data_IF_430823749052
#
_entry.id   IF_430823749052
#
_cell.length_a   1.000
_cell.length_b   1.000
_cell.length_c   1.000
_cell.angle_alpha   90.00
_cell.angle_beta   90.00
_cell.angle_gamma   90.00
#
_symmetry.space_group_name_H-M   'P 1'
#
loop_
_entity.id
_entity.type
_entity.pdbx_description
1 polymer ?
#
# COMPACT_ATOMS: atom_id res chain seq x y z
N UNK A 1 26.90 -2.41 72.95
CA UNK A 1 27.36 -1.42 72.32
C UNK A 1 27.95 -1.34 70.80
N UNK A 2 27.17 -1.32 69.71
CA UNK A 2 27.42 -1.16 68.21
C UNK A 2 27.90 -2.39 67.55
N UNK A 3 27.61 -3.01 67.49
CA UNK A 3 28.04 -4.45 66.30
C UNK A 3 28.00 -3.72 65.39
N UNK A 4 29.15 -3.55 64.14
CA UNK A 4 29.11 -2.81 62.83
C UNK A 4 29.68 -4.16 62.05
N UNK A 5 28.87 -4.32 61.22
CA UNK A 5 28.72 -6.07 60.49
C UNK A 5 29.41 -5.32 59.02
N UNK A 6 30.48 -5.27 58.48
CA UNK A 6 31.38 -5.08 57.22
C UNK A 6 29.97 -5.93 55.75
N UNK A 7 29.47 -5.32 55.14
CA UNK A 7 29.10 -6.09 53.62
C UNK A 7 30.00 -5.99 52.78
N UNK A 8 30.34 -6.69 51.79
CA UNK A 8 31.02 -6.77 50.66
C UNK A 8 30.05 -5.96 50.02
N UNK A 9 30.84 -4.81 49.05
CA UNK A 9 29.73 -4.40 47.85
C UNK A 9 30.58 -5.38 46.61
N UNK A 10 29.20 -5.97 46.53
CA UNK A 10 28.86 -6.86 45.11
C UNK A 10 28.98 -5.71 43.87
N UNK A 11 30.26 -5.99 42.82
CA UNK A 11 30.55 -5.21 41.84
C UNK A 11 29.51 -5.92 40.87
N UNK A 12 28.02 -5.58 40.62
CA UNK A 12 27.18 -5.78 39.85
C UNK A 12 27.79 -5.15 38.58
N UNK A 13 28.07 -6.06 37.68
CA UNK A 13 28.87 -6.20 36.58
C UNK A 13 26.73 -6.19 35.69
N UNK A 14 26.60 -5.02 34.94
CA UNK A 14 25.46 -4.71 34.50
C UNK A 14 25.36 -5.40 33.13
N UNK A 15 24.54 -6.37 32.85
CA UNK A 15 24.67 -6.64 30.87
C UNK A 15 25.08 -5.86 30.24
N UNK A 16 26.01 -5.42 29.26
CA UNK A 16 26.37 -4.87 28.38
C UNK A 16 24.98 -5.44 27.50
N UNK A 17 23.88 -4.52 27.62
CA UNK A 17 22.75 -4.53 26.48
C UNK A 17 23.62 -4.32 24.92
N UNK A 18 24.39 -5.18 24.63
CA UNK A 18 24.40 -5.26 22.73
C UNK A 18 22.89 -5.86 22.08
N UNK A 19 22.53 -4.44 22.24
CA UNK A 19 21.24 -4.76 21.08
C UNK A 19 21.32 -5.47 19.98
N UNK A 20 21.32 -6.94 19.48
CA UNK A 20 21.58 -7.59 18.58
C UNK A 20 20.95 -7.13 17.29
N UNK A 21 21.71 -6.35 16.82
CA UNK A 21 21.48 -5.83 15.51
C UNK A 21 21.19 -7.05 14.29
N UNK A 22 20.67 -8.15 14.41
CA UNK A 22 20.21 -9.03 13.68
C UNK A 22 18.86 -8.81 12.88
N UNK A 23 19.36 -7.83 11.72
CA UNK A 23 19.32 -8.16 10.43
C UNK A 23 17.52 -8.39 10.05
N UNK A 24 16.70 -7.25 10.23
CA UNK A 24 15.97 -6.89 9.57
C UNK A 24 15.12 -7.73 7.86
N UNK A 25 16.50 -8.37 7.41
CA UNK A 25 16.36 -8.65 6.30
C UNK A 25 15.79 -9.77 5.78
N UNK A 26 14.56 -10.06 5.03
CA UNK A 26 14.32 -11.32 4.43
C UNK A 26 15.40 -11.75 3.37
N UNK A 27 15.58 -11.69 2.35
CA UNK A 27 16.15 -11.93 0.90
C UNK A 27 16.31 -10.71 0.19
N UNK A 28 17.22 -10.81 -1.35
CA UNK A 28 16.96 -10.20 -2.52
C UNK A 28 15.96 -11.19 -2.85
N UNK A 29 14.50 -10.44 -3.78
CA UNK A 29 14.01 -11.33 -4.68
C UNK A 29 14.52 -10.58 -6.08
N UNK A 30 15.18 -11.21 -7.19
CA UNK A 30 15.16 -11.31 -8.59
C UNK A 30 13.93 -10.76 -9.02
N UNK A 31 13.80 -10.37 -10.39
CA UNK A 31 12.67 -10.01 -11.24
C UNK A 31 13.43 -9.73 -12.80
N UNK A 32 12.77 -10.25 -13.34
CA UNK A 32 13.12 -10.07 -14.65
C UNK A 32 13.04 -8.90 -16.07
N UNK A 33 13.49 -8.58 -17.34
CA UNK A 33 13.25 -7.49 -18.07
C UNK A 33 14.61 -6.58 -17.13
N UNK A 34 15.22 -6.14 -16.44
CA UNK A 34 15.91 -5.08 -15.91
C UNK A 34 14.57 -4.25 -15.23
N UNK A 35 13.43 -4.70 -14.81
CA UNK A 35 12.53 -4.50 -13.96
C UNK A 35 12.25 -5.13 -12.58
N UNK A 36 12.60 -4.09 -11.53
CA UNK A 36 12.18 -4.74 -10.51
C UNK A 36 10.95 -5.43 -9.98
N UNK A 37 10.04 -5.00 -10.68
CA UNK A 37 8.70 -5.55 -10.78
C UNK A 37 8.16 -6.56 -11.74
N UNK A 38 9.18 -7.23 -12.42
CA UNK A 38 9.09 -7.73 -13.48
C UNK A 38 8.71 -9.27 -13.30
N UNK A 39 8.76 -10.03 -13.94
CA UNK A 39 7.97 -11.94 -13.37
C UNK A 39 9.51 -12.20 -12.09
N UNK A 40 8.94 -12.37 -11.40
CA UNK A 40 9.96 -12.93 -10.30
C UNK A 40 10.72 -14.22 -10.80
N UNK A 41 12.13 -14.13 -10.67
CA UNK A 41 13.09 -15.29 -10.95
C UNK A 41 13.81 -16.06 -9.55
N UNK A 42 12.86 -16.90 -8.85
CA UNK A 42 13.13 -17.21 -7.88
C UNK A 42 14.71 -18.28 -8.27
N UNK A 43 15.35 -19.00 -9.21
CA UNK A 43 16.60 -19.17 -9.39
C UNK A 43 17.63 -18.43 -9.13
N UNK A 44 17.50 -17.10 -8.87
CA UNK A 44 18.37 -15.89 -9.15
C UNK A 44 18.37 -14.70 -7.70
N UNK A 45 17.62 -15.84 -6.78
CA UNK A 45 17.11 -14.91 -5.29
C UNK A 45 18.68 -14.77 -4.74
N UNK A 46 18.86 -14.42 -3.85
CA UNK A 46 19.94 -14.05 -2.68
C UNK A 46 19.92 -13.48 -1.55
N UNK A 47 20.43 -14.25 -0.84
CA UNK A 47 20.75 -14.26 0.53
C UNK A 47 20.62 -12.74 0.83
N UNK A 48 20.38 -12.13 2.68
CA UNK A 48 20.73 -10.60 2.63
C UNK A 48 22.53 -10.03 2.39
N UNK A 49 23.30 -10.91 2.59
CA UNK A 49 25.01 -10.35 2.60
C UNK A 49 25.24 -10.77 1.31
N UNK A 50 24.71 -11.27 0.18
CA UNK A 50 25.17 -11.49 -0.71
C UNK A 50 25.00 -10.45 -1.58
N UNK A 51 26.54 -9.77 -1.86
CA UNK A 51 26.70 -8.69 -3.04
C UNK A 51 25.64 -8.73 -4.22
N UNK A 52 24.76 -7.92 -4.78
CA UNK A 52 23.65 -7.83 -5.38
C UNK A 52 24.81 -6.42 -6.72
N UNK A 53 24.92 -7.76 -7.68
CA UNK A 53 26.04 -6.68 -8.53
C UNK A 53 25.10 -6.43 -9.44
N UNK A 54 25.45 -5.17 -10.43
CA UNK A 54 24.94 -4.44 -11.47
C UNK A 54 24.54 -5.50 -12.92
N UNK A 55 23.60 -5.63 -13.68
CA UNK A 55 23.06 -6.42 -14.78
C UNK A 55 21.51 -7.18 -13.78
N UNK A 56 21.68 -7.09 -12.54
CA UNK A 56 20.17 -7.58 -11.89
C UNK A 56 19.35 -6.74 -11.91
N UNK A 57 17.84 -7.23 -11.80
CA UNK A 57 16.89 -6.11 -11.84
C UNK A 57 16.03 -6.96 -10.42
N UNK A 58 15.43 -6.21 -9.28
CA UNK A 58 14.55 -6.78 -8.15
C UNK A 58 14.63 -6.03 -6.97
N UNK A 59 14.52 -6.40 -5.94
CA UNK A 59 14.44 -5.61 -4.38
C UNK A 59 14.71 -6.28 -3.31
N UNK A 60 15.29 -5.70 -2.37
CA UNK A 60 15.20 -6.03 -0.82
C UNK A 60 13.63 -6.82 -0.43
N UNK A 61 13.65 -7.40 -0.25
CA UNK A 61 12.90 -8.14 1.23
C UNK A 61 13.49 -7.66 2.14
N UNK A 62 12.50 -7.16 3.13
CA UNK A 62 12.95 -6.78 4.61
C UNK A 62 11.74 -7.28 5.68
N UNK A 63 11.78 -7.57 6.65
CA UNK A 63 10.65 -7.84 7.27
C UNK A 63 9.45 -6.98 7.36
N UNK A 64 8.19 -6.46 7.95
CA UNK A 64 7.03 -6.11 7.84
C UNK A 64 6.48 -5.74 6.38
N UNK A 65 6.69 -6.82 5.33
CA UNK A 65 6.45 -6.59 4.30
C UNK A 65 7.22 -5.05 3.30
N UNK A 66 8.57 -5.12 3.72
CA UNK A 66 8.80 -3.81 3.58
C UNK A 66 9.42 -4.05 2.41
N UNK A 67 9.65 -3.51 1.25
CA UNK A 67 10.22 -3.99 0.09
C UNK A 67 11.12 -2.22 -0.05
N UNK A 68 12.88 -2.60 -0.82
CA UNK A 68 13.62 -1.89 -0.23
C UNK A 68 14.85 -1.67 -1.18
N UNK A 69 15.19 -1.09 -2.13
CA UNK A 69 16.57 -0.99 -2.88
C UNK A 69 15.88 -1.80 -4.23
N UNK A 70 14.70 -1.19 -4.71
CA UNK A 70 14.24 -1.65 -5.52
C UNK A 70 15.06 -0.91 -7.00
N UNK A 71 15.93 -1.97 -7.79
CA UNK A 71 16.42 -1.58 -8.85
C UNK A 71 16.49 -2.27 -10.00
N UNK A 72 16.56 -1.59 -11.17
CA UNK A 72 16.77 -2.16 -12.27
C UNK A 72 18.01 -2.85 -12.42
N UNK A 73 18.55 -2.72 -14.03
CA UNK A 73 19.94 -3.86 -14.24
C UNK A 73 20.99 -2.56 -14.18
N UNK A 74 20.78 -1.47 -14.22
CA UNK A 74 22.09 -0.69 -14.13
C UNK A 74 22.32 0.41 -12.67
N UNK A 75 22.39 -0.53 -11.37
CA UNK A 75 22.70 0.06 -10.35
C UNK A 75 23.79 -0.04 -9.70
N UNK A 76 24.28 0.17 -8.65
CA UNK A 76 25.70 -0.01 -7.83
C UNK A 76 25.46 -0.93 -7.09
N UNK A 77 26.54 -1.68 -6.97
CA UNK A 77 26.42 -2.87 -5.49
C UNK A 77 26.22 -2.25 -4.85
N UNK A 78 25.14 -3.36 -3.75
CA UNK A 78 24.63 -3.37 -2.49
C UNK A 78 24.39 -4.68 -1.80
N UNK A 79 23.93 -4.86 -0.35
CA UNK A 79 23.87 -6.00 -0.05
C UNK A 79 22.21 -5.82 0.66
N UNK A 80 21.52 -6.53 0.69
CA UNK A 80 19.90 -5.99 1.01
C UNK A 80 19.78 -6.10 3.07
N UNK A 81 20.83 -7.02 3.35
CA UNK A 81 21.15 -6.41 4.88
C UNK A 81 21.84 -4.93 4.93
N UNK A 82 22.58 -4.51 4.17
CA UNK A 82 23.01 -2.42 4.39
C UNK A 82 21.27 -1.98 3.77
N UNK A 83 20.95 -2.42 2.84
CA UNK A 83 19.48 -2.20 2.36
C UNK A 83 18.22 -1.85 3.77
N UNK A 84 17.79 -2.89 4.37
CA UNK A 84 16.93 -3.23 5.39
C UNK A 84 17.91 -2.36 6.45
N UNK A 85 19.01 -2.15 7.15
CA UNK A 85 19.49 -1.64 8.08
C UNK A 85 18.98 -0.18 7.94
N UNK A 86 19.75 0.17 6.72
CA UNK A 86 19.59 1.93 6.02
C UNK A 86 18.56 2.68 6.26
N UNK A 87 17.20 1.68 6.44
CA UNK A 87 15.67 2.47 6.87
C UNK A 87 15.20 1.45 7.29
N UNK A 88 15.76 1.02 8.86
CA UNK A 88 15.31 0.80 9.75
C UNK A 88 14.23 2.23 10.22
N UNK A 89 13.27 2.27 9.66
CA UNK A 89 12.04 2.10 10.28
C UNK A 89 11.49 1.19 11.35
N UNK A 90 12.57 1.07 11.87
CA UNK A 90 12.36 0.14 13.32
C UNK A 90 11.41 1.14 13.44
N UNK A 91 10.04 0.11 14.07
CA UNK A 91 8.70 0.57 14.16
C UNK A 91 8.50 2.32 13.59
N UNK A 92 7.37 2.14 12.98
CA UNK A 92 6.46 3.65 12.56
C UNK A 92 5.44 2.95 13.44
N UNK A 93 6.07 3.00 14.74
CA UNK A 93 4.95 3.38 16.22
C UNK A 93 4.33 4.95 15.59
N UNK A 94 3.47 4.39 14.91
CA UNK A 94 2.31 5.78 14.82
C UNK A 94 2.43 6.53 15.48
N UNK A 95 2.97 7.83 15.85
CA UNK A 95 2.99 8.82 17.22
C UNK A 95 1.35 8.76 17.48
N UNK A 96 1.29 8.66 18.96
CA UNK A 96 0.18 8.25 20.05
C UNK A 96 -1.13 8.59 19.53
N UNK A 97 -2.40 8.26 18.47
CA UNK A 97 -3.36 8.84 18.05
C UNK A 97 -3.11 8.85 16.34
N UNK A 98 -2.23 8.25 15.92
CA UNK A 98 -2.19 8.52 14.28
C UNK A 98 -1.78 7.08 13.64
N UNK A 99 -2.74 6.52 14.96
CA UNK A 99 -2.40 4.77 14.16
C UNK A 99 -3.34 4.15 13.10
N UNK A 100 -4.79 5.08 12.85
CA UNK A 100 -5.95 4.94 12.17
C UNK A 100 -6.03 5.54 11.12
N UNK A 101 -6.62 5.59 10.19
CA UNK A 101 -7.10 6.22 8.89
C UNK A 101 -8.45 6.88 9.67
N UNK A 102 -8.29 8.56 8.93
CA UNK A 102 -9.79 9.19 10.20
C UNK A 102 -10.02 10.04 8.53
N UNK A 103 -11.22 10.18 8.62
CA UNK A 103 -11.95 11.06 7.95
C UNK A 103 -11.18 12.58 7.73
N UNK A 104 -11.06 12.77 6.29
CA UNK A 104 -10.67 14.14 6.18
C UNK A 104 -8.91 14.15 6.25
N UNK A 105 -8.47 13.00 6.40
CA UNK A 105 -7.21 12.63 5.73
C UNK A 105 -7.12 12.07 4.51
N UNK A 106 -5.43 12.68 3.93
CA UNK A 106 -5.27 12.51 2.68
C UNK A 106 -4.20 11.36 2.52
N UNK A 107 -4.78 10.07 2.01
CA UNK A 107 -3.84 8.77 1.60
C UNK A 107 -3.50 8.71 0.34
N UNK A 108 -2.15 7.69 0.30
CA UNK A 108 -2.12 6.84 -0.67
C UNK A 108 -2.63 5.05 -0.50
N UNK A 109 -3.23 4.83 -1.74
CA UNK A 109 -3.84 3.86 -0.95
C UNK A 109 -2.49 2.65 -1.78
N UNK A 110 -1.78 1.77 -1.70
CA UNK A 110 -0.97 1.19 -2.00
C UNK A 110 -1.57 -0.43 -2.24
N UNK A 111 -1.26 -0.84 -3.59
CA UNK A 111 -1.14 -2.56 -4.14
C UNK A 111 -0.36 -3.26 -3.07
N UNK A 112 -0.69 -4.54 -2.71
CA UNK A 112 0.06 -4.69 -1.45
C UNK A 112 1.25 -6.08 -2.43
N UNK A 113 0.62 -6.60 -3.71
CA UNK A 113 1.80 -7.35 -4.35
C UNK A 113 2.33 -6.62 -4.86
N UNK A 114 2.03 -5.89 -5.75
CA UNK A 114 2.84 -4.77 -6.21
C UNK A 114 3.90 -3.32 -5.52
N UNK A 115 2.99 -3.37 -4.87
CA UNK A 115 3.65 -1.78 -4.25
C UNK A 115 3.23 -0.57 -5.48
N UNK A 116 2.48 -0.44 -6.38
CA UNK A 116 2.05 0.09 -7.10
C UNK A 116 1.01 1.36 -6.18
N UNK A 117 0.93 2.29 -6.44
CA UNK A 117 -0.43 3.26 -5.57
C UNK A 117 -1.58 3.66 -6.36
N UNK A 118 -2.58 4.05 -6.01
CA UNK A 118 -4.17 4.51 -6.77
C UNK A 118 -3.63 5.44 -7.00
N UNK A 119 -3.91 5.86 -8.65
CA UNK A 119 -3.73 6.76 -9.40
C UNK A 119 -4.61 7.14 -10.06
N UNK A 120 -4.70 8.77 -10.60
CA UNK A 120 -5.79 9.72 -11.60
C UNK A 120 -4.59 10.39 -12.07
N UNK A 121 -5.72 11.25 -13.48
CA UNK A 121 -4.67 11.97 -13.96
C UNK A 121 -6.21 12.61 -15.00
N UNK A 122 -5.24 13.80 -15.86
CA UNK A 122 -5.96 14.32 -16.55
C UNK A 122 -6.40 13.28 -18.03
N UNK A 123 -6.79 12.21 -17.84
CA UNK A 123 -6.61 10.97 -19.37
C UNK A 123 -8.03 10.41 -18.39
N UNK A 124 -8.52 10.17 -19.76
CA UNK A 124 -9.89 9.60 -20.17
C UNK A 124 -9.56 8.17 -20.76
N UNK A 125 -10.67 7.24 -20.27
CA UNK A 125 -10.77 5.89 -21.31
C UNK A 125 -11.01 6.20 -22.25
N UNK A 126 -10.64 5.64 -23.88
CA UNK A 126 -10.82 5.57 -25.03
C UNK A 126 -12.15 4.51 -25.39
N UNK A 127 -12.65 3.79 -24.32
CA UNK A 127 -13.12 2.60 -24.16
C UNK A 127 -14.21 2.32 -23.02
N UNK A 128 -15.14 1.80 -23.02
CA UNK A 128 -16.18 1.68 -21.64
C UNK A 128 -16.81 3.18 -21.34
N UNK A 129 -17.02 4.01 -20.13
CA UNK A 129 -17.64 4.56 -20.25
C UNK A 129 -17.08 5.91 -20.37
N UNK A 130 -16.07 6.08 -21.23
CA UNK A 130 -15.77 7.21 -21.60
C UNK A 130 -14.93 8.18 -20.47
N UNK A 131 -14.86 7.94 -19.25
CA UNK A 131 -14.54 8.69 -17.52
C UNK A 131 -13.42 8.96 -17.69
N UNK A 132 -12.58 9.46 -16.50
CA UNK A 132 -11.29 9.72 -16.13
C UNK A 132 -10.64 8.75 -15.89
N UNK A 133 -9.53 8.00 -16.22
CA UNK A 133 -8.81 7.03 -15.55
C UNK A 133 -8.19 7.00 -14.32
N UNK A 134 -8.53 5.77 -14.04
CA UNK A 134 -7.90 5.21 -12.65
C UNK A 134 -6.73 4.58 -12.66
N UNK A 135 -5.95 4.54 -12.64
CA UNK A 135 -4.94 3.85 -12.84
C UNK A 135 -3.91 3.18 -11.54
N UNK A 136 -3.00 2.19 -11.06
CA UNK A 136 -1.66 1.76 -10.27
C UNK A 136 -0.54 2.70 -10.78
N UNK A 137 0.56 3.51 -10.23
CA UNK A 137 1.62 4.66 -10.49
C UNK A 137 2.28 3.58 -9.58
N UNK A 138 3.89 3.47 -10.09
CA UNK A 138 5.07 3.00 -8.86
C UNK A 138 5.57 4.40 -8.05
N UNK A 139 5.32 5.82 -8.75
CA UNK A 139 6.03 6.68 -8.20
C UNK A 139 5.72 7.01 -6.43
N UNK A 140 6.42 7.12 -5.86
CA UNK A 140 6.06 7.05 -4.37
C UNK A 140 5.52 8.48 -3.93
N UNK A 141 6.26 9.20 -4.68
CA UNK A 141 6.50 10.91 -4.39
C UNK A 141 5.22 11.31 -5.66
N UNK A 142 4.37 10.69 -6.36
CA UNK A 142 3.58 11.34 -6.88
C UNK A 142 2.39 12.27 -6.37
N UNK A 143 2.11 13.32 -6.48
CA UNK A 143 1.07 14.22 -5.91
C UNK A 143 -0.54 13.61 -6.66
N UNK A 144 -0.80 12.82 -7.95
CA UNK A 144 -2.11 12.65 -8.35
C UNK A 144 -2.09 11.19 -8.06
N UNK A 145 -1.48 10.58 -6.96
CA UNK A 145 -1.95 9.19 -5.73
C UNK A 145 -2.46 9.73 -4.72
N UNK A 146 -2.38 11.28 -4.23
CA UNK A 146 -3.46 11.39 -2.88
C UNK A 146 -4.93 10.93 -3.35
N UNK A 147 -5.89 10.27 -2.09
CA UNK A 147 -6.91 10.32 -1.94
C UNK A 147 -7.59 10.66 -1.15
N UNK A 148 -8.23 12.10 -0.60
CA UNK A 148 -9.20 12.24 0.46
C UNK A 148 -10.37 11.13 0.97
N UNK A 149 -10.29 10.94 2.07
CA UNK A 149 -10.81 10.27 2.68
C UNK A 149 -12.11 11.11 3.34
N UNK A 150 -13.36 10.35 2.52
CA UNK A 150 -15.09 10.93 3.40
C UNK A 150 -15.88 10.34 3.05
N UNK A 151 -17.08 10.33 4.13
CA UNK A 151 -18.42 9.68 4.20
C UNK A 151 -18.53 9.48 2.29
N UNK A 152 -19.64 7.90 2.98
CA UNK A 152 -20.28 7.38 2.01
C UNK A 152 -21.38 8.46 1.43
N UNK A 153 -21.93 8.22 -0.13
CA UNK A 153 -22.87 8.70 -0.44
C UNK A 153 -24.25 8.79 -0.13
N UNK A 154 -24.74 9.90 0.43
CA UNK A 154 -25.85 10.33 1.39
C UNK A 154 -25.97 10.28 3.04
N UNK A 155 -24.40 9.84 3.33
CA UNK A 155 -23.94 9.96 5.13
C UNK A 155 -23.95 11.39 5.64
N UNK A 156 -24.41 11.58 6.48
CA UNK A 156 -23.94 13.10 7.26
C UNK A 156 -22.19 12.96 6.78
N UNK A 157 -21.74 14.30 7.03
CA UNK A 157 -20.50 14.78 6.75
C UNK A 157 -19.75 14.18 7.81
N UNK A 158 -19.04 13.15 7.49
CA UNK A 158 -18.22 12.90 8.84
C UNK A 158 -17.37 14.46 9.24
N UNK A 159 -16.86 13.61 10.64
CA UNK A 159 -16.28 14.74 11.48
C UNK A 159 -14.82 14.33 11.34
N UNK A 160 -13.88 15.73 10.56
CA UNK A 160 -12.28 15.31 10.60
C UNK A 160 -12.00 14.68 11.81
N UNK A 161 -10.69 13.67 11.98
CA UNK A 161 -9.86 13.18 12.36
C UNK A 161 -10.77 12.02 13.21
N UNK A 162 -12.29 12.13 12.87
CA UNK A 162 -12.47 10.59 13.24
C UNK A 162 -12.36 9.36 12.98
N UNK A 163 -11.44 8.34 13.72
CA UNK A 163 -11.42 6.82 12.86
C UNK A 163 -12.58 6.39 11.77
N UNK A 164 -11.79 6.18 10.82
CA UNK A 164 -13.06 5.08 9.82
C UNK A 164 -13.09 3.85 10.81
N UNK A 165 -14.42 3.13 10.84
CA UNK A 165 -14.64 1.69 11.61
C UNK A 165 -13.96 1.24 9.73
N UNK A 166 -13.90 -0.15 10.71
CA UNK A 166 -14.00 -1.49 9.60
C UNK A 166 -15.46 -1.80 9.03
N UNK A 167 -15.86 -1.81 7.41
CA UNK A 167 -16.94 -2.07 7.71
C UNK A 167 -18.24 -0.76 6.97
N UNK A 168 -17.36 0.33 7.27
CA UNK A 168 -17.59 2.12 7.13
C UNK A 168 -17.56 1.59 5.58
N UNK A 169 -18.86 2.64 4.94
CA UNK A 169 -18.89 3.10 3.19
C UNK A 169 -18.46 4.56 3.45
N UNK A 170 -17.32 4.60 2.62
CA UNK A 170 -16.56 6.02 2.26
C UNK A 170 -16.30 6.22 0.36
N UNK A 171 -16.33 8.04 0.86
CA UNK A 171 -15.54 8.25 -0.73
C UNK A 171 -14.10 8.09 -0.47
N UNK A 172 -13.54 7.93 -2.18
CA UNK A 172 -12.48 8.49 -1.68
C UNK A 172 -12.29 9.93 -3.40
N UNK A 173 -11.67 10.77 -2.66
CA UNK A 173 -11.92 11.84 -3.90
C UNK A 173 -10.00 12.56 -3.96
N UNK A 174 -10.03 11.86 -5.26
CA UNK A 174 -8.86 12.08 -5.76
C UNK A 174 -8.59 13.95 -5.78
N UNK A 175 -7.50 14.21 -4.82
CA UNK A 175 -7.19 15.66 -4.82
C UNK A 175 -6.95 15.97 -5.40
N UNK A 176 -5.91 15.85 -6.75
CA UNK A 176 -5.44 17.11 -7.87
C UNK A 176 -6.94 17.62 -8.56
N UNK A 177 -8.29 16.31 -9.09
CA UNK A 177 -8.89 16.46 -9.99
C UNK A 177 -10.03 16.68 -9.39
N UNK A 178 -10.66 16.61 -8.04
CA UNK A 178 -11.71 16.83 -6.89
C UNK A 178 -13.01 15.71 -7.74
N UNK A 179 -12.28 14.40 -8.32
CA UNK A 179 -13.23 13.33 -8.45
C UNK A 179 -12.99 12.34 -7.88
N UNK A 180 -14.25 11.73 -7.70
CA UNK A 180 -14.15 10.47 -6.50
C UNK A 180 -13.55 9.19 -7.58
N UNK A 181 -13.69 8.31 -6.70
CA UNK A 181 -12.98 6.82 -7.26
C UNK A 181 -14.60 6.05 -7.11
N UNK A 182 -14.62 5.79 -8.88
CA UNK A 182 -16.09 5.39 -9.25
C UNK A 182 -16.02 4.09 -9.83
N UNK A 183 -16.87 3.26 -10.14
CA UNK A 183 -17.12 1.72 -10.52
C UNK A 183 -18.77 1.84 -11.16
N UNK A 184 -19.38 0.97 -11.72
CA UNK A 184 -20.44 0.67 -12.77
C UNK A 184 -20.48 -0.39 -14.00
N UNK A 185 -21.71 -0.63 -14.01
CA UNK A 185 -21.46 -1.84 -14.84
C UNK A 185 -20.98 -1.44 -16.53
N UNK A 186 -19.94 -1.25 -16.42
CA UNK A 186 -19.22 -0.98 -17.48
C UNK A 186 -17.99 -2.36 -17.78
N UNK A 187 -17.11 -2.64 -18.73
CA UNK A 187 -15.99 -3.88 -19.00
C UNK A 187 -14.84 -2.87 -18.74
N UNK A 188 -13.65 -3.42 -17.92
CA UNK A 188 -12.07 -2.53 -17.87
C UNK A 188 -11.80 -2.92 -18.94
N UNK A 189 -10.99 -1.75 -19.10
CA UNK A 189 -10.04 -1.61 -20.26
C UNK A 189 -9.24 -2.49 -20.67
N UNK A 190 -8.40 -3.38 -20.05
CA UNK A 190 -7.54 -4.10 -20.87
C UNK A 190 -8.81 -5.72 -20.48
N UNK A 191 -8.82 -6.25 -18.77
CA UNK A 191 -9.45 -7.44 -18.03
C UNK A 191 -11.14 -7.14 -18.14
N UNK A 192 -11.51 -7.85 -19.52
CA UNK A 192 -12.98 -7.78 -20.07
C UNK A 192 -14.01 -8.48 -19.11
N UNK A 193 -13.28 -9.54 -18.05
CA UNK A 193 -14.17 -10.10 -16.86
C UNK A 193 -14.28 -9.17 -15.83
N UNK A 194 -13.54 -8.05 -16.00
CA UNK A 194 -13.72 -6.90 -14.82
C UNK A 194 -14.26 -5.75 -15.09
N UNK A 195 -14.72 -5.05 -13.84
CA UNK A 195 -15.57 -3.86 -14.12
C UNK A 195 -14.82 -3.07 -14.16
N UNK A 196 -15.07 -1.70 -14.69
CA UNK A 196 -14.41 -0.32 -14.97
C UNK A 196 -14.01 0.39 -13.87
N UNK A 197 -13.18 0.98 -13.33
CA UNK A 197 -12.70 1.73 -12.32
C UNK A 197 -12.61 3.63 -13.13
N UNK A 198 -13.22 4.38 -12.28
CA UNK A 198 -12.79 5.46 -13.47
C UNK A 198 -12.76 6.56 -11.85
N UNK A 199 -12.48 7.70 -12.34
CA UNK A 199 -12.78 9.21 -11.56
C UNK A 199 -13.96 9.97 -11.73
N UNK A 200 -15.04 9.80 -11.57
CA UNK A 200 -16.10 10.18 -11.97
C UNK A 200 -16.84 11.54 -10.75
N UNK A 201 -17.21 12.73 -11.19
CA UNK A 201 -18.31 13.45 -10.17
C UNK A 201 -16.92 14.92 -10.96
N UNK A 202 -17.71 16.09 -9.93
CA UNK A 202 -16.67 17.48 -10.00
C UNK A 202 -16.97 17.97 -8.62
N UNK A 203 -15.54 18.14 -8.30
CA UNK A 203 -15.36 19.14 -7.45
C UNK A 203 -15.71 18.41 -5.67
N UNK A 204 -15.78 16.75 -5.95
CA UNK A 204 -16.10 15.88 -4.69
C UNK A 204 -17.75 15.51 -4.82
N UNK A 205 -18.10 16.13 -5.47
CA UNK A 205 -19.70 15.59 -5.90
C UNK A 205 -20.11 14.58 -6.57
N UNK A 206 -20.67 13.56 -6.77
CA UNK A 206 -20.91 12.52 -7.18
C UNK A 206 -22.02 11.87 -7.01
N UNK A 207 -22.08 10.24 -6.92
CA UNK A 207 -23.38 9.61 -6.70
C UNK A 207 -23.00 8.18 -5.76
N UNK A 208 -24.01 7.45 -5.81
CA UNK A 208 -23.79 6.31 -4.83
C UNK A 208 -23.02 5.23 -5.51
N UNK A 209 -22.91 5.52 -7.04
CA UNK A 209 -21.62 4.46 -7.39
C UNK A 209 -20.60 5.08 -7.08
N UNK A 210 -19.68 5.95 -5.97
CA UNK A 210 -18.73 6.57 -5.49
C UNK A 210 -18.80 5.88 -4.68
N UNK A 211 -19.26 5.22 -3.62
CA UNK A 211 -19.11 4.36 -2.29
C UNK A 211 -18.76 2.83 -2.10
N UNK A 212 -17.69 2.91 -1.17
CA UNK A 212 -16.66 1.97 -1.39
C UNK A 212 -17.10 1.36 -0.07
N UNK A 213 -17.01 0.06 0.91
CA UNK A 213 -16.55 -0.53 1.76
C UNK A 213 -15.41 -0.89 2.19
N UNK A 214 -15.28 -0.14 3.53
CA UNK A 214 -13.67 -0.75 3.85
C UNK A 214 -13.69 -2.18 4.59
N UNK A 215 -13.00 -2.97 3.77
CA UNK A 215 -13.12 -4.75 4.12
C UNK A 215 -11.90 -4.73 5.04
N UNK A 216 -11.21 -4.66 6.46
CA UNK A 216 -10.13 -4.68 7.14
C UNK A 216 -9.65 -6.36 7.51
N UNK A 217 -8.68 -6.95 6.99
CA UNK A 217 -7.98 -7.55 6.97
C UNK A 217 -7.02 -8.53 7.96
N UNK A 218 -7.14 -8.17 9.19
CA UNK A 218 -6.48 -8.15 10.12
C UNK A 218 -5.97 -9.67 10.67
N UNK A 219 -7.03 -10.36 10.44
CA UNK A 219 -6.49 -11.55 10.59
C UNK A 219 -5.32 -12.46 9.67
N UNK A 220 -5.27 -11.52 8.54
CA UNK A 220 -3.65 -12.15 7.59
C UNK A 220 -2.45 -12.12 8.06
N UNK A 221 -2.48 -10.80 9.30
CA UNK A 221 -1.10 -9.72 9.59
C UNK A 221 -0.75 -10.01 10.80
N UNK A 222 -1.60 -11.03 11.74
CA UNK A 222 -0.73 -10.99 12.52
C UNK A 222 0.43 -12.36 12.73
N UNK A 223 1.30 -11.81 13.13
CA UNK A 223 1.99 -12.80 13.41
C UNK A 223 2.67 -14.14 14.15
N UNK A 224 1.37 -14.15 15.40
CA UNK A 224 0.67 -15.41 16.10
C UNK A 224 -0.42 -14.92 16.35
N UNK A 225 -1.07 -16.78 16.14
CA UNK A 225 -2.22 -17.00 16.78
C UNK A 225 -2.69 -16.30 18.41
N UNK A 226 -3.80 -15.37 18.39
CA UNK A 226 -4.17 -14.68 19.83
C UNK A 226 -3.75 -13.63 19.93
N UNK A 227 -2.56 -12.80 18.88
CA UNK A 227 -2.14 -11.79 19.26
C UNK A 227 -3.00 -10.45 18.18
N UNK A 228 -4.11 -10.74 17.35
CA UNK A 228 -4.78 -9.78 17.08
C UNK A 228 -5.59 -8.53 18.05
N UNK A 229 -5.07 -7.73 17.85
CA UNK A 229 -5.96 -6.33 18.35
C UNK A 229 -6.67 -5.98 17.20
N UNK A 230 -8.19 -6.51 17.21
CA UNK A 230 -9.08 -6.71 16.31
C UNK A 230 -9.40 -4.92 17.65
N UNK A 231 -9.80 -4.34 16.95
CA UNK A 231 -10.15 -2.84 17.64
C UNK A 231 -11.55 -2.07 16.73
N UNK A 232 -11.82 -2.91 15.52
CA UNK A 232 -12.80 -2.73 14.27
C UNK A 232 -12.41 -1.13 13.74
N UNK A 233 -11.00 -0.85 13.93
CA UNK A 233 -10.77 0.47 12.57
C UNK A 233 -9.79 0.39 12.10
N UNK A 234 -10.08 1.23 11.13
CA UNK A 234 -8.94 1.15 9.53
C UNK A 234 -7.71 1.39 9.97
N UNK A 235 -7.06 0.20 10.67
CA UNK A 235 -5.46 0.93 11.01
C UNK A 235 -4.66 1.36 9.87
N UNK A 236 -3.46 2.13 10.15
CA UNK A 236 -2.66 2.66 8.96
C UNK A 236 -1.39 1.53 8.85
N UNK A 237 -1.10 1.10 7.61
CA UNK A 237 -0.07 0.04 7.21
C UNK A 237 -1.00 -1.13 7.33
N UNK A 238 -2.24 -1.58 7.78
CA UNK A 238 -3.06 -2.38 7.79
C UNK A 238 -3.92 -3.32 6.42
N UNK A 239 -3.77 -4.15 6.14
CA UNK A 239 -4.47 -4.62 5.04
C UNK A 239 -6.18 -4.26 4.65
N UNK A 240 -6.35 -3.89 3.77
CA UNK A 240 -7.97 -3.54 3.59
C UNK A 240 -7.94 -4.62 2.10
N UNK A 241 -9.79 -5.02 1.98
CA UNK A 241 -10.15 -4.25 0.64
C UNK A 241 -11.10 -3.33 0.44
N UNK A 242 -11.45 -2.96 -0.63
CA UNK A 242 -12.54 -1.61 -0.68
C UNK A 242 -13.20 -2.29 -1.88
N UNK A 243 -15.05 -2.89 -1.38
CA UNK A 243 -15.92 -3.37 -1.88
C UNK A 243 -16.53 -2.22 -2.59
N UNK A 244 -17.00 -2.15 -3.63
CA UNK A 244 -17.58 -1.14 -4.30
C UNK A 244 -19.02 -1.63 -3.68
N UNK A 245 -19.85 -0.38 -3.55
CA UNK A 245 -20.74 -0.78 -2.90
C UNK A 245 -22.14 -1.27 -3.28
N UNK A 246 -22.29 -0.57 -4.73
CA UNK A 246 -23.42 -0.98 -5.66
C UNK A 246 -23.59 -2.51 -6.26
N UNK A 247 -22.21 -2.23 -6.42
CA UNK A 247 -21.65 -4.07 -7.83
C UNK A 247 -21.40 -5.48 -6.72
N UNK A 248 -20.73 -5.22 -5.12
CA UNK A 248 -20.09 -5.99 -4.20
C UNK A 248 -19.01 -6.66 -5.21
N UNK A 249 -17.66 -5.28 -6.06
CA UNK A 249 -16.79 -5.83 -6.37
C UNK A 249 -15.90 -5.38 -5.69
N UNK A 250 -14.84 -5.83 -5.83
CA UNK A 250 -13.10 -5.57 -5.32
C UNK A 250 -12.70 -4.85 -5.64
N UNK A 251 -12.00 -3.57 -5.38
CA UNK A 251 -10.85 -3.05 -5.94
C UNK A 251 -10.02 -4.19 -5.99
N UNK A 252 -9.25 -3.90 -7.74
CA UNK A 252 -8.17 -4.72 -8.02
C UNK A 252 -6.88 -4.25 -8.63
N UNK A 253 -5.79 -4.85 -8.68
CA UNK A 253 -5.13 -4.40 -10.43
C UNK A 253 -3.35 -5.54 -9.96
N UNK A 254 -3.10 -5.91 -10.87
CA UNK A 254 -2.20 -6.83 -11.44
C UNK A 254 -0.76 -6.38 -11.86
N UNK A 255 -0.01 -6.17 -11.29
CA UNK A 255 1.50 -6.60 -12.35
C UNK A 255 1.75 -6.76 -13.97
N UNK A 256 0.67 -7.75 -14.33
CA UNK A 256 0.46 -8.29 -14.98
C UNK A 256 0.00 -7.50 -16.16
N UNK A 257 -0.97 -6.58 -15.92
CA UNK A 257 -1.80 -6.13 -16.45
C UNK A 257 -1.34 -4.70 -16.70
N UNK A 258 -1.21 -4.13 -17.61
CA UNK A 258 -0.30 -3.01 -17.64
C UNK A 258 -0.84 -1.93 -18.91
N UNK A 259 -1.13 -0.62 -19.37
CA UNK A 259 -1.32 -0.22 -20.11
C UNK A 259 0.63 -0.06 -20.87
N UNK A 260 0.61 -0.39 -22.18
CA UNK A 260 1.86 0.00 -23.03
C UNK A 260 1.73 -0.02 -24.24
N UNK A 261 2.24 0.31 -25.26
CA UNK A 261 2.58 0.37 -26.43
C UNK A 261 1.61 -0.40 -27.52
N UNK A 262 1.51 -1.67 -26.81
CA UNK A 262 0.74 -2.71 -27.31
C UNK A 262 -0.62 -3.03 -27.71
N UNK A 263 -1.32 -2.21 -26.59
CA UNK A 263 -2.82 -2.37 -25.80
C UNK A 263 -3.24 -1.01 -25.92
N UNK A 264 -1.68 0.17 -26.23
CA UNK A 264 -2.44 1.48 -25.90
C UNK A 264 -1.41 2.36 -26.78
N UNK A 265 -1.65 2.40 -27.93
CA UNK A 265 -0.55 2.94 -29.30
C UNK A 265 -0.17 4.10 -28.60
N UNK A 266 0.96 4.65 -28.37
CA UNK A 266 1.33 6.05 -27.96
C UNK A 266 0.90 6.72 -26.70
N UNK A 267 0.87 5.01 -25.91
CA UNK A 267 0.68 5.42 -24.67
C UNK A 267 0.94 6.53 -23.61
N UNK A 268 -0.10 7.53 -23.28
CA UNK A 268 0.33 8.52 -22.49
C UNK A 268 0.96 7.99 -21.07
N UNK A 269 0.25 6.49 -20.75
CA UNK A 269 -0.04 6.22 -19.21
C UNK A 269 0.85 4.92 -19.29
N UNK A 270 2.17 5.06 -20.41
CA UNK A 270 2.58 3.61 -20.44
C UNK A 270 3.53 3.14 -18.83
N UNK A 271 3.08 2.11 -18.65
CA UNK A 271 3.93 1.28 -17.57
C UNK A 271 3.08 1.07 -16.89
N UNK A 272 1.59 1.89 -16.52
CA UNK A 272 0.84 2.27 -15.52
C UNK A 272 0.02 1.13 -15.39
N UNK A 273 -0.16 0.27 -14.10
CA UNK A 273 -1.47 -0.52 -14.31
C UNK A 273 -2.71 -0.47 -14.08
N UNK A 274 -3.86 -1.58 -14.63
CA UNK A 274 -5.30 -1.38 -14.72
C UNK A 274 -5.56 -1.37 -13.37
N UNK A 275 -6.35 -0.34 -12.91
CA UNK A 275 -7.47 -0.61 -11.54
C UNK A 275 -8.27 -0.98 -12.30
N UNK A 276 -9.02 -2.14 -11.85
CA UNK A 276 -10.67 -2.73 -12.13
C UNK A 276 -11.06 -3.06 -11.08
N UNK A 277 -12.29 -3.43 -10.73
CA UNK A 277 -13.24 -4.04 -9.97
C UNK A 277 -13.58 -5.66 -10.37
N UNK A 278 -13.41 -6.86 -9.30
CA UNK A 278 -13.41 -8.17 -9.64
C UNK A 278 -14.86 -8.79 -8.67
N UNK A 279 -15.41 -9.55 -8.96
CA UNK A 279 -15.75 -10.22 -7.78
C UNK A 279 -15.38 -11.13 -7.05
N UNK A 280 -13.82 -11.36 -7.64
CA UNK A 280 -12.73 -12.82 -7.09
C UNK A 280 -12.04 -11.95 -5.70
N UNK A 281 -12.17 -12.74 -4.46
CA UNK A 281 -11.49 -12.49 -3.47
C UNK A 281 -10.32 -12.94 -3.39
N UNK A 282 -9.17 -12.05 -3.71
CA UNK A 282 -7.57 -12.95 -4.21
C UNK A 282 -6.33 -11.92 -3.82
N UNK A 283 -5.00 -12.11 -4.05
CA UNK A 283 -4.03 -11.70 -3.78
C UNK A 283 -4.18 -10.12 -4.11
N UNK A 284 -4.64 -9.88 -5.83
CA UNK A 284 -4.46 -8.47 -6.33
C UNK A 284 -5.79 -7.92 -6.00
N UNK A 285 -6.48 -8.36 -4.82
CA UNK A 285 -7.67 -7.22 -4.10
C UNK A 285 -6.91 -6.14 -3.06
N UNK A 286 -5.81 -6.63 -2.59
CA UNK A 286 -5.35 -6.19 -1.20
C UNK A 286 -4.44 -5.31 -1.12
N UNK A 287 -4.99 -4.03 -0.60
CA UNK A 287 -4.46 -3.04 -0.04
C UNK A 287 -4.41 -2.14 0.78
N UNK A 288 -3.21 -1.76 1.32
CA UNK A 288 -3.51 -0.76 2.65
C UNK A 288 -2.91 0.89 2.32
N UNK A 289 -3.24 1.51 3.32
CA UNK A 289 -2.70 3.02 3.80
C UNK A 289 -1.65 3.51 4.61
N UNK A 290 -0.47 3.41 4.47
CA UNK A 290 0.03 4.16 5.42
C UNK A 290 1.21 5.19 4.74
N UNK A 291 1.19 5.97 3.69
CA UNK A 291 1.65 7.06 2.83
C UNK A 291 0.40 7.75 2.93
N UNK A 292 0.52 9.38 3.72
CA UNK A 292 -0.33 10.44 3.84
C UNK A 292 -0.10 11.02 4.90
N UNK A 293 -1.17 12.23 4.80
CA UNK A 293 -1.54 13.23 5.32
C UNK A 293 -2.57 12.64 6.74
N UNK A 294 -2.17 12.34 7.56
CA UNK A 294 -3.16 11.96 8.55
C UNK A 294 -3.76 13.05 9.32
N UNK A 295 -4.56 13.17 9.70
CA UNK A 295 -5.47 13.99 10.90
C UNK A 295 -6.00 13.43 12.05
N UNK A 296 -6.05 13.90 13.37
CA UNK A 296 -6.51 13.54 14.26
C UNK A 296 -7.73 14.27 14.76
N UNK A 297 -7.90 13.95 15.95
CA UNK A 297 -8.95 14.50 16.87
C UNK A 297 -8.25 15.63 17.79
#
# INVERSE_FOLDING_TARGET
MRLLVLFPALLSCLPSSTADSSTHCVKWRATSNCDPHGIHEPQNDASCSKRIASGLSGFCECEDRRRVREVDCNHHEFTCEEACAMDSSAELKYPQGFEHVTCGSSIKLVHEASRYRLHSHEITYGSGSGQQSVTAHMARNDVNSYWLVKEGDGAPVCQVGKPIQCGAIIRLEHMQTRRNLHSHMFKAPLTSHHLEVSAFGVAGEGDRMDSWVVECQENQQCSAEGQCEDDGLWKRGELVRLRHRSTNHLLSTSSSIRFDDSNCPNCPINGQQEVSATAMREGDTLWFAAEGIYVTE
#
